data_IF_568069078680
#
_entry.id   IF_568069078680
#
_cell.length_a   1.000
_cell.length_b   1.000
_cell.length_c   1.000
_cell.angle_alpha   90.00
_cell.angle_beta   90.00
_cell.angle_gamma   90.00
#
_symmetry.space_group_name_H-M   'P 1'
#
loop_
_entity.id
_entity.type
_entity.pdbx_description
1 polymer ?
#
# COMPACT_ATOMS: atom_id res chain seq x y z
N UNK A 1 10.18 -5.98 9.61
CA UNK A 1 8.95 -4.76 9.80
C UNK A 1 7.94 -5.38 9.03
N UNK A 2 7.84 -6.26 7.58
CA UNK A 2 7.44 -6.96 7.10
C UNK A 2 6.46 -7.99 7.70
N UNK A 3 7.38 -8.75 8.88
CA UNK A 3 6.78 -9.89 9.31
C UNK A 3 5.85 -8.82 11.07
N UNK A 4 5.79 -8.16 11.29
CA UNK A 4 5.44 -7.11 12.66
C UNK A 4 4.25 -6.92 12.08
N UNK A 5 3.61 -6.14 10.78
CA UNK A 5 2.15 -6.19 10.36
C UNK A 5 1.40 -6.77 10.24
N UNK A 6 2.35 -7.89 9.52
CA UNK A 6 1.63 -8.98 9.36
C UNK A 6 0.69 -10.06 10.03
N UNK A 7 2.18 -10.50 11.05
CA UNK A 7 1.52 -11.09 12.24
C UNK A 7 0.21 -10.25 13.09
N UNK A 8 -0.13 -8.67 12.88
CA UNK A 8 -0.88 -8.35 13.74
C UNK A 8 -2.11 -8.53 12.56
N UNK A 9 -2.09 -7.66 11.75
CA UNK A 9 -2.82 -7.96 10.46
C UNK A 9 -3.75 -9.20 10.48
N UNK A 10 -2.86 -10.61 10.83
CA UNK A 10 -3.67 -11.85 10.48
C UNK A 10 -3.98 -12.16 12.21
N UNK A 11 -3.73 -11.88 13.61
CA UNK A 11 -3.99 -11.63 14.55
C UNK A 11 -5.78 -10.87 14.34
N UNK A 12 -5.49 -10.07 13.90
CA UNK A 12 -7.05 -9.21 13.86
C UNK A 12 -8.41 -10.10 12.60
N UNK A 13 -7.92 -10.38 11.87
CA UNK A 13 -8.50 -10.76 10.66
C UNK A 13 -8.79 -12.73 11.73
N UNK A 14 -7.93 -13.14 12.14
CA UNK A 14 -8.59 -14.01 13.14
C UNK A 14 -9.93 -14.07 14.18
N UNK A 15 -9.17 -12.27 14.76
CA UNK A 15 -10.42 -11.86 15.49
C UNK A 15 -11.45 -12.07 15.43
N UNK A 16 -11.98 -11.49 14.20
CA UNK A 16 -12.92 -10.96 13.11
C UNK A 16 -13.83 -12.21 12.70
N UNK A 17 -12.99 -12.77 12.19
CA UNK A 17 -13.32 -14.25 11.51
C UNK A 17 -13.92 -14.71 12.85
N UNK A 18 -13.49 -15.29 14.30
CA UNK A 18 -13.75 -15.96 14.91
C UNK A 18 -14.53 -15.03 15.86
N UNK A 19 -15.30 -13.66 15.29
CA UNK A 19 -16.43 -13.19 15.91
C UNK A 19 -17.77 -13.40 14.73
N UNK A 20 -17.18 -13.13 13.59
CA UNK A 20 -18.35 -13.42 12.54
C UNK A 20 -18.87 -15.11 12.65
N UNK A 21 -17.81 -16.16 12.86
CA UNK A 21 -18.39 -17.67 13.42
C UNK A 21 -19.54 -17.74 14.35
N UNK A 22 -19.15 -16.80 15.53
CA UNK A 22 -20.40 -17.07 16.49
C UNK A 22 -21.58 -16.42 16.29
N UNK A 23 -21.59 -14.74 14.88
CA UNK A 23 -23.03 -14.45 15.00
C UNK A 23 -22.95 -14.87 13.10
N UNK A 24 -24.10 -16.44 12.60
CA UNK A 24 -24.01 -16.85 11.84
C UNK A 24 -25.62 -15.37 10.62
N UNK A 25 -26.04 -15.03 11.95
CA UNK A 25 -27.30 -13.97 10.94
C UNK A 25 -27.01 -12.43 10.81
N UNK A 26 -26.18 -11.87 11.30
CA UNK A 26 -25.74 -10.71 10.54
C UNK A 26 -24.32 -10.76 10.26
N UNK A 27 -23.85 -9.91 9.66
CA UNK A 27 -22.62 -9.90 8.92
C UNK A 27 -21.77 -9.13 10.20
N UNK A 28 -20.20 -9.31 10.40
CA UNK A 28 -19.54 -8.57 10.91
C UNK A 28 -19.61 -7.10 10.95
N UNK A 29 -19.85 -6.59 8.98
CA UNK A 29 -20.04 -5.31 8.80
C UNK A 29 -21.18 -4.61 9.33
N UNK A 30 -22.28 -5.29 9.49
CA UNK A 30 -23.48 -4.61 10.23
C UNK A 30 -23.00 -4.17 11.43
N UNK A 31 -23.32 -4.96 12.57
CA UNK A 31 -22.68 -4.82 13.56
C UNK A 31 -21.70 -3.07 13.75
N UNK A 32 -20.74 -3.11 13.11
CA UNK A 32 -19.74 -2.08 13.24
C UNK A 32 -20.50 -1.07 12.21
N UNK A 33 -21.34 -1.03 11.82
CA UNK A 33 -22.03 0.05 11.03
C UNK A 33 -22.75 0.78 11.35
N UNK A 34 -23.58 -0.36 12.65
CA UNK A 34 -25.17 0.19 13.56
C UNK A 34 -24.17 1.22 14.42
N UNK A 35 -22.70 0.42 15.05
CA UNK A 35 -21.70 1.02 15.84
C UNK A 35 -21.73 2.60 15.45
N UNK A 36 -20.94 2.35 14.27
CA UNK A 36 -20.68 4.19 13.60
C UNK A 36 -21.96 4.59 13.40
N UNK A 37 -22.99 4.80 12.87
CA UNK A 37 -24.70 5.01 12.49
C UNK A 37 -24.78 5.60 14.21
N UNK A 38 -25.65 4.75 14.62
CA UNK A 38 -25.75 5.06 16.03
C UNK A 38 -25.34 5.45 17.36
N UNK A 39 -24.10 4.89 17.02
CA UNK A 39 -23.01 4.77 18.59
C UNK A 39 -23.64 3.61 19.58
N UNK A 40 -24.44 2.88 18.82
CA UNK A 40 -24.57 1.52 20.42
C UNK A 40 -24.62 0.32 19.47
N UNK A 41 -24.25 -0.21 20.59
CA UNK A 41 -23.56 -1.61 20.46
C UNK A 41 -23.83 -3.27 21.16
N UNK A 42 -24.33 -3.95 19.64
CA UNK A 42 -24.72 -5.14 20.31
C UNK A 42 -23.86 -5.81 21.44
N UNK A 43 -24.39 -6.52 22.34
CA UNK A 43 -23.87 -6.99 23.56
C UNK A 43 -22.65 -7.82 23.48
N UNK A 44 -22.75 -8.29 22.08
CA UNK A 44 -21.59 -9.78 21.73
C UNK A 44 -20.77 -8.65 20.94
N UNK A 45 -21.14 -7.50 20.29
CA UNK A 45 -19.60 -6.96 19.84
C UNK A 45 -19.32 -6.05 21.16
N UNK A 46 -20.03 -5.56 22.37
CA UNK A 46 -19.14 -5.36 23.37
C UNK A 46 -18.33 -6.12 23.87
N UNK A 47 -18.62 -7.52 24.38
CA UNK A 47 -17.71 -8.46 24.77
C UNK A 47 -16.94 -8.48 23.95
N UNK A 48 -16.75 -8.48 22.50
CA UNK A 48 -15.64 -8.52 21.23
C UNK A 48 -14.53 -7.40 21.55
N UNK A 49 -15.46 -6.54 21.24
CA UNK A 49 -14.61 -5.33 21.57
C UNK A 49 -13.65 -4.85 23.09
N UNK A 50 -14.30 -5.62 24.27
CA UNK A 50 -13.74 -5.30 25.68
C UNK A 50 -12.35 -6.41 25.71
N UNK A 51 -12.80 -7.84 25.52
CA UNK A 51 -11.87 -8.98 25.57
C UNK A 51 -11.18 -9.51 24.53
N UNK A 52 -12.01 -9.33 23.35
CA UNK A 52 -10.75 -10.03 22.23
C UNK A 52 -10.17 -8.67 21.16
N UNK A 53 -11.14 -7.92 21.20
CA UNK A 53 -10.21 -6.69 20.74
C UNK A 53 -10.33 -5.51 21.00
N UNK A 54 -9.34 -5.69 22.73
CA UNK A 54 -8.98 -4.94 23.84
C UNK A 54 -8.32 -3.49 22.41
N UNK A 55 -8.53 -1.95 23.75
CA UNK A 55 -8.36 -0.71 23.37
C UNK A 55 -6.72 -0.64 23.00
N UNK A 56 -5.81 -1.71 24.06
CA UNK A 56 -4.33 -1.31 23.59
C UNK A 56 -4.01 -2.23 22.32
N UNK A 57 -4.80 -3.60 21.86
CA UNK A 57 -4.36 -4.40 20.61
C UNK A 57 -5.09 -3.24 19.27
N UNK A 58 -6.27 -2.53 19.59
CA UNK A 58 -6.55 -1.68 18.40
C UNK A 58 -5.50 -0.02 18.33
N UNK A 59 -5.11 0.27 19.56
CA UNK A 59 -3.81 1.56 19.28
C UNK A 59 -2.54 0.80 18.63
N UNK A 60 -2.16 -0.45 18.95
CA UNK A 60 -1.13 -1.31 18.45
C UNK A 60 -1.29 -1.41 17.34
N UNK A 61 -2.70 -2.26 16.63
CA UNK A 61 -2.75 -2.23 15.17
C UNK A 61 -2.88 -0.74 14.37
N UNK A 62 -3.37 0.21 15.11
CA UNK A 62 -3.42 1.32 14.09
C UNK A 62 -1.98 1.90 13.99
N UNK A 63 -1.04 1.90 15.26
CA UNK A 63 0.14 2.27 14.77
C UNK A 63 1.02 0.84 14.06
N UNK A 64 0.65 0.18 13.85
CA UNK A 64 1.61 -0.96 12.98
C UNK A 64 0.90 -0.65 11.44
N UNK A 65 -0.21 -0.54 11.37
CA UNK A 65 -0.39 -0.51 9.87
C UNK A 65 0.24 0.75 9.45
N UNK A 66 0.12 2.39 10.28
CA UNK A 66 0.63 3.72 10.26
C UNK A 66 2.25 3.46 9.62
N UNK A 67 2.91 2.63 10.71
CA UNK A 67 4.12 2.26 10.14
C UNK A 67 4.67 1.37 9.18
N UNK A 68 3.36 0.39 8.88
CA UNK A 68 3.57 -0.39 7.45
C UNK A 68 3.44 0.98 6.52
N UNK A 69 2.69 1.18 6.21
CA UNK A 69 2.40 2.61 5.20
C UNK A 69 3.52 3.46 4.94
N UNK A 70 4.24 3.91 6.10
CA UNK A 70 5.50 5.03 6.23
C UNK A 70 6.47 3.79 5.69
N UNK A 71 6.69 2.70 5.75
CA UNK A 71 7.65 1.51 5.54
C UNK A 71 7.90 1.44 3.42
N UNK A 72 6.47 1.23 3.45
CA UNK A 72 5.60 0.79 1.89
C UNK A 72 6.23 1.97 1.32
N UNK A 73 5.93 3.66 1.65
CA UNK A 73 6.11 4.58 0.92
C UNK A 73 7.52 4.76 0.53
N UNK A 74 8.28 4.77 1.92
CA UNK A 74 9.84 4.92 1.81
C UNK A 74 10.83 3.43 0.89
N UNK A 75 10.34 2.96 1.06
CA UNK A 75 10.94 1.48 0.30
C UNK A 75 10.49 1.82 -1.45
N UNK A 76 9.33 1.97 -2.06
CA UNK A 76 8.89 2.54 -3.15
C UNK A 76 9.55 3.91 -3.67
N UNK A 77 9.48 4.89 -3.02
CA UNK A 77 10.02 5.81 -3.36
C UNK A 77 11.19 5.78 -3.55
N UNK A 78 11.96 5.73 -2.04
CA UNK A 78 13.15 5.68 -2.40
C UNK A 78 14.28 4.89 -3.16
N UNK A 79 13.81 3.75 -3.25
CA UNK A 79 14.63 2.29 -3.99
C UNK A 79 13.66 2.09 -5.37
N UNK A 80 12.60 1.94 -5.20
CA UNK A 80 11.91 1.35 -6.84
C UNK A 80 11.55 2.36 -7.59
N UNK A 81 11.11 3.69 -7.31
CA UNK A 81 11.18 5.04 -8.63
C UNK A 81 12.59 5.24 -8.56
N UNK A 82 13.54 5.70 -7.72
CA UNK A 82 14.60 6.14 -7.91
C UNK A 82 15.55 5.06 -9.05
N UNK A 83 15.49 3.89 -8.38
CA UNK A 83 16.47 2.84 -9.50
C UNK A 83 15.47 2.66 -11.00
N UNK A 84 14.09 2.73 -10.76
CA UNK A 84 13.42 3.19 -12.09
C UNK A 84 13.54 4.08 -13.05
N UNK A 85 13.96 4.93 -12.26
CA UNK A 85 14.40 6.67 -13.16
C UNK A 85 15.78 6.56 -13.75
N UNK A 86 16.46 5.65 -12.72
CA UNK A 86 17.82 6.16 -12.75
C UNK A 86 18.33 4.82 -14.17
N UNK A 87 17.56 3.68 -14.26
CA UNK A 87 17.50 2.79 -15.26
C UNK A 87 17.10 3.07 -16.68
N UNK A 88 16.00 4.19 -16.75
CA UNK A 88 15.50 5.00 -17.99
C UNK A 88 16.23 5.72 -18.40
N UNK A 89 17.04 6.68 -17.18
CA UNK A 89 18.18 7.38 -17.76
C UNK A 89 18.80 6.74 -18.63
N UNK A 90 19.66 5.96 -17.90
CA UNK A 90 20.92 4.90 -18.60
C UNK A 90 20.39 4.49 -19.65
N UNK A 91 19.09 4.31 -20.44
CA UNK A 91 18.83 3.76 -21.05
C UNK A 91 18.73 4.07 -22.21
N UNK A 92 17.71 5.61 -22.00
CA UNK A 92 17.82 7.16 -23.00
C UNK A 92 19.15 7.07 -23.35
N UNK A 93 20.21 7.32 -22.32
CA UNK A 93 21.64 7.55 -23.18
C UNK A 93 22.16 6.79 -23.72
N UNK A 94 21.49 5.36 -23.38
CA UNK A 94 22.47 4.28 -24.38
C UNK A 94 21.82 4.52 -25.78
N UNK A 95 20.53 4.85 -25.67
CA UNK A 95 19.18 4.81 -26.96
C UNK A 95 19.99 6.81 -27.70
N UNK A 96 20.41 7.25 -27.09
CA UNK A 96 21.26 8.32 -27.75
C UNK A 96 22.30 7.88 -28.76
N UNK A 97 23.23 7.29 -27.80
CA UNK A 97 24.83 6.87 -28.39
C UNK A 97 24.62 6.10 -29.50
N UNK A 98 23.30 4.91 -29.39
CA UNK A 98 23.55 4.18 -30.44
C UNK A 98 22.78 4.80 -32.07
N UNK A 99 22.25 6.14 -31.75
CA UNK A 99 21.58 7.23 -33.04
C UNK A 99 23.20 7.36 -33.54
N UNK A 100 24.18 7.99 -32.88
CA UNK A 100 25.22 7.64 -33.72
C UNK A 100 26.05 6.77 -34.23
N UNK A 101 25.50 6.00 -35.42
CA UNK A 101 26.06 5.00 -36.21
C UNK A 101 27.56 5.63 -36.51
N UNK A 102 27.50 6.23 -36.44
CA UNK A 102 29.66 6.76 -36.76
C UNK A 102 30.24 6.39 -36.41
N UNK A 103 30.17 6.08 -34.75
CA UNK A 103 30.84 6.39 -33.63
C UNK A 103 30.65 4.71 -32.82
N UNK A 104 29.54 4.03 -33.08
CA UNK A 104 29.11 3.33 -31.97
C UNK A 104 28.26 2.27 -32.25
N UNK A 105 27.91 2.77 -33.82
CA UNK A 105 27.30 1.78 -34.48
C UNK A 105 27.01 0.15 -34.64
N UNK A 106 28.55 -0.15 -34.74
CA UNK A 106 28.77 -1.61 -34.58
C UNK A 106 28.82 -2.75 -33.51
N UNK A 107 28.40 -1.92 -32.20
CA UNK A 107 28.84 -2.48 -30.44
C UNK A 107 27.46 -2.58 -29.80
N UNK A 108 26.60 -1.58 -30.46
CA UNK A 108 25.20 -1.28 -29.48
C UNK A 108 24.17 -2.23 -30.34
N UNK A 109 23.60 -2.89 -29.41
CA UNK A 109 22.10 -3.90 -30.02
C UNK A 109 21.34 -3.26 -30.28
N UNK A 110 21.00 -3.18 -31.26
CA UNK A 110 19.65 -2.79 -32.49
C UNK A 110 18.59 -2.24 -31.29
N UNK A 111 18.28 -1.10 -32.02
CA UNK A 111 16.95 0.21 -31.72
C UNK A 111 16.37 -0.28 -31.26
N UNK A 112 15.62 -1.64 -32.00
CA UNK A 112 14.61 -2.13 -31.32
C UNK A 112 14.26 -2.88 -30.08
N UNK A 113 15.65 -3.36 -29.19
CA UNK A 113 16.11 -4.00 -27.98
C UNK A 113 15.68 -3.12 -26.91
N UNK A 114 16.61 -1.59 -27.44
CA UNK A 114 16.30 -0.39 -26.30
C UNK A 114 15.12 0.06 -26.28
N UNK A 115 14.21 0.51 -27.77
CA UNK A 115 12.79 0.58 -26.69
C UNK A 115 11.75 -0.25 -26.29
N UNK A 116 12.07 -1.45 -26.66
CA UNK A 116 11.20 -2.32 -26.02
C UNK A 116 11.94 -2.28 -24.56
N UNK A 117 12.57 -2.44 -24.07
CA UNK A 117 13.93 -1.73 -22.83
C UNK A 117 13.03 -1.05 -22.31
N UNK A 118 12.84 0.32 -23.00
CA UNK A 118 12.50 1.91 -21.94
C UNK A 118 11.26 1.34 -22.06
N UNK A 119 10.30 0.33 -23.13
CA UNK A 119 8.47 0.48 -22.50
C UNK A 119 8.37 -0.08 -21.47
N UNK A 120 8.75 -0.80 -20.92
CA UNK A 120 8.62 -1.76 -19.64
C UNK A 120 9.11 -0.72 -18.39
N UNK A 121 10.22 -0.20 -17.89
CA UNK A 121 10.93 0.24 -16.93
C UNK A 121 9.57 1.69 -16.73
N UNK A 122 9.44 2.55 -18.36
CA UNK A 122 8.55 3.67 -18.21
C UNK A 122 7.41 2.93 -17.92
N UNK A 123 6.72 1.92 -18.76
CA UNK A 123 5.44 1.64 -17.80
C UNK A 123 5.03 1.44 -16.67
N UNK A 124 5.99 0.82 -15.53
CA UNK A 124 6.86 0.75 -14.58
C UNK A 124 6.37 1.76 -13.91
N UNK A 125 7.01 2.93 -13.80
CA UNK A 125 7.53 4.36 -13.61
C UNK A 125 6.38 4.76 -13.22
N UNK A 126 5.46 4.95 -14.65
CA UNK A 126 3.90 5.45 -14.69
C UNK A 126 2.92 5.01 -13.74
N UNK A 127 3.05 3.69 -13.77
CA UNK A 127 1.92 2.86 -12.83
C UNK A 127 2.10 2.99 -10.67
N UNK A 128 3.63 2.96 -10.90
CA UNK A 128 4.31 3.00 -9.85
C UNK A 128 3.54 5.13 -9.14
N UNK A 129 3.68 5.75 -10.33
CA UNK A 129 3.56 6.92 -9.91
C UNK A 129 2.34 6.91 -9.62
N UNK A 130 1.62 6.40 -10.75
CA UNK A 130 -0.43 6.34 -9.98
C UNK A 130 -0.72 5.54 -8.76
N UNK A 131 0.13 5.09 -8.03
CA UNK A 131 0.00 3.74 -6.85
C UNK A 131 0.35 4.88 -5.69
N UNK A 132 1.35 5.87 -6.00
CA UNK A 132 2.08 6.85 -4.91
C UNK A 132 0.95 8.02 -5.33
N UNK A 133 0.74 8.35 -6.09
CA UNK A 133 -0.40 9.66 -6.35
C UNK A 133 -1.52 8.93 -5.40
N UNK A 134 -2.11 7.70 -6.09
CA UNK A 134 -3.52 7.57 -4.93
C UNK A 134 -3.11 7.19 -3.37
N UNK A 135 -1.48 7.00 -3.32
CA UNK A 135 -1.29 6.71 -1.54
C UNK A 135 -1.55 7.55 -1.16
N UNK A 136 -0.95 8.87 -1.73
CA UNK A 136 -0.83 10.35 -1.02
C UNK A 136 -1.93 11.24 -1.24
N UNK A 137 -3.04 10.93 -1.80
CA UNK A 137 -4.20 11.87 -2.45
C UNK A 137 -5.57 11.01 -1.02
N UNK A 138 -4.97 9.56 -0.71
CA UNK A 138 -5.69 8.81 -0.10
C UNK A 138 -5.57 9.32 1.43
N UNK A 139 -3.97 10.15 1.67
CA UNK A 139 -3.70 10.78 3.22
C UNK A 139 -4.32 11.66 3.71
N UNK A 140 -4.76 12.45 2.94
CA UNK A 140 -5.59 13.52 3.60
C UNK A 140 -7.17 13.41 3.74
N UNK A 141 -7.32 12.45 2.90
CA UNK A 141 -8.64 11.90 3.36
C UNK A 141 -8.86 10.81 5.11
N UNK A 142 -7.36 10.53 5.56
CA UNK A 142 -7.49 9.76 6.93
C UNK A 142 -6.95 10.43 7.70
N UNK A 143 -6.50 12.12 7.21
CA UNK A 143 -6.32 12.84 8.38
C UNK A 143 -7.64 13.83 8.62
N UNK A 144 -8.58 14.16 7.82
CA UNK A 144 -9.72 14.49 8.07
C UNK A 144 -10.74 13.62 9.26
N UNK A 145 -10.23 12.54 8.79
CA UNK A 145 -10.84 11.49 9.70
C UNK A 145 -10.51 11.59 11.50
N UNK A 146 -9.27 11.54 11.30
CA UNK A 146 -8.97 12.04 12.28
C UNK A 146 -8.93 13.35 13.50
N UNK A 147 -9.41 14.67 12.73
CA UNK A 147 -9.67 15.54 12.74
C UNK A 147 -11.24 15.77 13.35
N UNK A 148 -12.11 15.00 13.31
CA UNK A 148 -13.25 15.37 13.88
C UNK A 148 -12.95 14.85 14.99
N UNK A 149 -13.17 15.96 15.97
CA UNK A 149 -13.56 15.80 17.36
C UNK A 149 -14.99 15.67 17.97
N UNK A 150 -15.06 14.43 18.04
CA UNK A 150 -16.43 14.16 19.01
C UNK A 150 -16.55 15.10 20.10
#
# INVERSE_FOLDING_TARGET
MTETWESILLDIDTKLSNYARKRPAEGVTVDFLELLVWGECAPTLQEFLLVDLTKKGLETFGHAVDMSYSTIRTVLIDHVLTFSQNGVYHLSEMKGMAAFKDRYGSGISSKAQLNIGLGYPGLYSVETSKQVTTSIFLMPMVNEIQGVKI
#
